data_IF_361604719359
#
_entry.id   IF_361604719359
#
_cell.length_a   1.000
_cell.length_b   1.000
_cell.length_c   1.000
_cell.angle_alpha   90.00
_cell.angle_beta   90.00
_cell.angle_gamma   90.00
#
_symmetry.space_group_name_H-M   'P 1'
#
loop_
_entity.id
_entity.type
_entity.pdbx_description
1 polymer ?
#
# COMPACT_ATOMS: atom_id res chain seq x y z
N UNK A 1 24.48 19.55 -29.65
CA UNK A 1 24.11 20.05 -28.24
C UNK A 1 24.95 18.90 -27.67
N UNK A 2 25.29 19.70 -26.26
CA UNK A 2 25.76 18.38 -25.39
C UNK A 2 24.82 17.27 -24.61
N UNK A 3 24.92 15.96 -25.04
CA UNK A 3 24.34 15.13 -24.89
C UNK A 3 23.60 15.22 -23.09
N UNK A 4 22.42 15.11 -22.94
CA UNK A 4 21.74 15.20 -21.52
C UNK A 4 22.37 14.09 -20.94
N UNK A 5 22.54 14.31 -19.66
CA UNK A 5 23.24 13.90 -18.55
C UNK A 5 22.57 13.02 -18.00
N UNK A 6 22.24 12.12 -18.03
CA UNK A 6 21.09 10.81 -17.13
C UNK A 6 21.83 10.27 -15.77
N UNK A 7 21.16 10.57 -14.84
CA UNK A 7 21.82 9.76 -13.49
C UNK A 7 20.13 8.93 -13.37
N UNK A 8 21.05 7.67 -12.59
CA UNK A 8 19.71 6.78 -11.95
C UNK A 8 19.63 7.29 -10.57
N UNK A 9 18.15 6.66 -10.29
CA UNK A 9 17.42 7.35 -9.19
C UNK A 9 16.00 6.22 -8.76
N UNK A 10 16.00 6.78 -7.72
CA UNK A 10 14.64 5.86 -7.66
C UNK A 10 13.28 6.71 -6.55
N UNK A 11 12.32 6.20 -7.19
CA UNK A 11 11.33 6.95 -6.76
C UNK A 11 11.12 7.44 -5.44
N UNK A 12 11.16 8.09 -4.64
CA UNK A 12 11.02 8.41 -3.21
C UNK A 12 9.46 7.81 -2.46
N UNK A 13 8.46 8.66 -3.34
CA UNK A 13 6.84 7.86 -3.11
C UNK A 13 6.89 6.63 -2.26
N UNK A 14 5.82 6.76 -1.32
CA UNK A 14 5.33 6.07 -0.46
C UNK A 14 4.11 5.23 -1.32
N UNK A 15 4.75 4.32 -2.30
CA UNK A 15 4.19 3.78 -2.84
C UNK A 15 4.88 2.73 -3.11
N UNK A 16 4.28 1.07 -3.65
CA UNK A 16 5.02 -0.16 -3.43
C UNK A 16 5.88 -0.42 -5.22
N UNK A 17 5.80 0.28 -6.14
CA UNK A 17 6.49 0.14 -7.18
C UNK A 17 7.73 0.68 -7.44
N UNK A 18 8.25 0.95 -5.98
CA UNK A 18 9.42 1.89 -5.78
C UNK A 18 10.31 1.81 -7.51
N UNK A 19 9.69 2.76 -8.13
CA UNK A 19 10.02 2.96 -9.63
C UNK A 19 11.73 3.61 -9.95
N UNK A 20 12.68 2.56 -10.59
CA UNK A 20 13.66 2.90 -11.21
C UNK A 20 13.55 4.27 -11.71
N UNK A 21 14.67 5.08 -11.85
CA UNK A 21 14.40 6.94 -12.35
C UNK A 21 15.79 6.68 -13.13
N UNK A 22 15.99 7.37 -14.28
CA UNK A 22 16.89 8.17 -14.92
C UNK A 22 16.62 9.40 -14.99
N UNK A 23 17.20 10.52 -14.53
CA UNK A 23 16.59 11.65 -13.98
C UNK A 23 17.98 12.73 -14.58
N UNK A 24 17.74 13.57 -15.73
CA UNK A 24 18.44 14.08 -16.63
C UNK A 24 19.17 15.82 -15.18
N UNK A 25 20.30 15.63 -15.13
CA UNK A 25 20.86 16.80 -14.75
C UNK A 25 21.78 18.17 -15.39
N UNK A 26 20.94 18.75 -15.13
CA UNK A 26 21.23 19.93 -16.04
C UNK A 26 22.65 21.08 -15.04
N UNK A 27 22.35 20.93 -14.16
CA UNK A 27 23.81 21.57 -13.26
C UNK A 27 23.85 21.08 -12.03
N UNK A 28 24.71 21.64 -10.64
CA UNK A 28 24.87 20.96 -9.32
C UNK A 28 23.49 21.22 -8.71
N UNK A 29 22.68 22.08 -9.37
CA UNK A 29 21.41 22.76 -8.17
C UNK A 29 20.13 22.21 -8.64
N UNK A 30 20.56 22.01 -10.53
CA UNK A 30 19.08 21.32 -11.21
C UNK A 30 19.03 20.20 -11.84
N UNK A 31 17.92 19.76 -11.57
CA UNK A 31 17.56 18.63 -12.37
C UNK A 31 16.56 19.33 -13.50
N UNK A 32 16.67 18.51 -14.23
CA UNK A 32 15.65 18.24 -16.03
C UNK A 32 14.07 17.28 -15.95
N UNK A 33 14.34 16.87 -16.97
CA UNK A 33 13.45 15.56 -17.01
C UNK A 33 13.24 14.27 -16.45
N UNK A 34 12.51 13.67 -15.94
CA UNK A 34 12.37 12.41 -15.24
C UNK A 34 11.94 11.42 -15.86
N UNK A 35 12.19 10.23 -16.32
CA UNK A 35 11.44 9.15 -16.81
C UNK A 35 12.11 7.78 -16.13
N UNK A 36 11.37 6.79 -16.04
CA UNK A 36 11.14 5.44 -16.14
C UNK A 36 12.52 4.67 -16.79
N UNK A 37 13.63 4.14 -15.50
CA UNK A 37 14.40 3.14 -16.79
C UNK A 37 13.83 1.97 -16.55
N UNK A 38 13.81 1.06 -17.88
CA UNK A 38 13.63 0.13 -18.77
C UNK A 38 13.48 -1.37 -18.34
N UNK A 39 14.96 -1.33 -17.43
CA UNK A 39 15.89 -2.27 -16.90
C UNK A 39 15.09 -2.94 -15.96
N UNK A 40 14.04 -2.00 -14.95
CA UNK A 40 12.81 -2.12 -13.87
C UNK A 40 12.22 -2.85 -14.51
N UNK A 41 12.03 -4.36 -14.64
CA UNK A 41 11.02 -5.27 -15.07
C UNK A 41 9.62 -5.33 -14.83
N UNK A 42 9.59 -4.82 -13.63
CA UNK A 42 8.10 -4.89 -12.87
C UNK A 42 7.11 -2.74 -13.49
N UNK A 43 8.18 -2.10 -13.46
CA UNK A 43 7.83 -0.72 -13.68
C UNK A 43 7.76 -0.85 -15.20
N UNK A 44 8.63 -1.38 -15.74
CA UNK A 44 8.98 -1.23 -17.54
C UNK A 44 8.79 0.43 -18.01
N UNK A 45 9.59 0.83 -17.38
CA UNK A 45 9.87 1.97 -17.67
C UNK A 45 8.66 3.02 -17.36
N UNK A 46 7.54 2.59 -16.70
CA UNK A 46 6.28 3.27 -16.69
C UNK A 46 6.23 3.70 -15.08
N UNK A 47 6.05 5.21 -15.10
CA UNK A 47 6.47 6.44 -13.75
C UNK A 47 5.03 6.84 -14.22
N UNK A 48 4.41 6.78 -12.81
CA UNK A 48 3.19 8.05 -12.83
C UNK A 48 3.62 9.88 -12.94
N UNK A 49 2.54 9.99 -13.33
CA UNK A 49 2.57 11.77 -13.68
C UNK A 49 3.48 12.57 -12.93
N UNK A 50 2.91 12.04 -10.88
CA UNK A 50 3.35 12.39 -10.06
C UNK A 50 5.04 12.36 -10.36
N UNK A 51 5.55 11.53 -10.75
CA UNK A 51 7.19 11.56 -10.59
C UNK A 51 7.81 12.22 -12.67
N UNK A 52 6.92 12.05 -13.13
CA UNK A 52 6.88 12.34 -14.71
C UNK A 52 7.26 14.28 -14.28
N UNK A 53 6.42 14.70 -13.08
CA UNK A 53 6.47 16.51 -13.31
C UNK A 53 7.59 16.63 -11.74
N UNK A 54 8.46 15.69 -11.22
CA UNK A 54 8.75 15.84 -9.98
C UNK A 54 9.78 16.99 -9.76
N UNK A 55 10.77 17.29 -10.96
CA UNK A 55 11.64 18.76 -11.40
C UNK A 55 10.64 19.95 -10.94
N UNK A 56 9.12 19.97 -11.52
CA UNK A 56 8.20 21.14 -10.55
C UNK A 56 8.24 21.12 -9.56
N UNK A 57 8.30 20.18 -8.46
CA UNK A 57 8.21 19.96 -7.18
C UNK A 57 9.59 20.54 -6.58
N UNK A 58 10.41 20.10 -6.81
CA UNK A 58 11.73 20.23 -6.53
C UNK A 58 12.15 21.65 -6.77
N UNK A 59 11.78 22.79 -8.28
CA UNK A 59 12.34 23.82 -8.45
C UNK A 59 11.19 25.07 -7.98
N UNK A 60 9.86 24.62 -7.41
CA UNK A 60 8.50 25.40 -7.02
C UNK A 60 8.89 26.53 -6.44
N UNK A 61 8.46 27.45 -6.75
CA UNK A 61 9.44 29.10 -5.85
C UNK A 61 9.06 28.70 -4.56
N UNK A 62 7.74 28.46 -3.72
CA UNK A 62 7.44 28.38 -2.45
C UNK A 62 7.90 26.85 -1.69
N UNK A 63 9.22 26.56 -2.32
CA UNK A 63 10.11 25.38 -1.66
C UNK A 63 10.53 26.28 -0.50
N UNK A 64 10.55 25.22 0.57
CA UNK A 64 11.28 26.07 1.87
C UNK A 64 12.95 25.26 1.21
N UNK A 65 13.52 26.88 1.76
CA UNK A 65 14.98 26.36 1.21
C UNK A 65 15.67 27.01 2.60
N UNK A 66 15.11 27.00 3.99
CA UNK A 66 15.54 27.85 4.85
C UNK A 66 14.42 27.44 5.94
N UNK A 67 15.40 27.19 7.37
CA UNK A 67 14.94 27.00 8.52
C UNK A 67 13.56 28.43 8.78
N UNK A 68 12.34 28.14 9.59
CA UNK A 68 11.45 28.90 10.09
C UNK A 68 11.10 29.05 11.66
N UNK A 69 11.39 30.55 12.25
CA UNK A 69 11.09 30.31 13.28
C UNK A 69 10.14 30.99 13.84
N UNK A 70 8.88 30.09 14.44
CA UNK A 70 7.54 30.81 14.59
C UNK A 70 7.97 31.81 15.67
N UNK A 71 7.20 33.42 15.41
CA UNK A 71 7.26 34.41 16.31
C UNK A 71 6.18 34.55 16.26
N UNK A 72 5.27 34.24 16.24
CA UNK A 72 3.69 34.80 16.72
C UNK A 72 3.12 33.14 17.64
N UNK A 73 1.64 33.30 17.87
CA UNK A 73 0.88 32.49 18.32
C UNK A 73 0.81 30.80 17.57
N UNK A 74 0.84 30.10 17.98
CA UNK A 74 0.14 28.85 17.20
C UNK A 74 -0.63 28.98 16.31
N UNK A 75 -0.38 28.19 15.39
CA UNK A 75 -1.49 28.69 14.10
C UNK A 75 -1.48 29.91 13.51
N UNK A 76 -0.76 30.75 14.16
CA UNK A 76 -0.85 32.17 13.15
C UNK A 76 -0.03 32.20 11.69
N UNK A 77 0.81 31.75 11.72
CA UNK A 77 1.42 31.55 10.12
C UNK A 77 2.30 32.35 10.16
N UNK A 78 2.73 33.07 11.41
CA UNK A 78 4.02 34.33 11.97
C UNK A 78 5.57 33.74 12.17
N UNK A 79 6.24 33.65 10.88
CA UNK A 79 7.62 33.11 11.12
C UNK A 79 8.63 34.17 10.74
N UNK A 80 9.78 33.55 10.95
CA UNK A 80 11.11 34.41 10.50
C UNK A 80 11.89 33.69 9.97
N UNK A 81 13.00 33.96 9.21
CA UNK A 81 13.91 32.88 8.82
C UNK A 81 14.56 32.71 9.76
N UNK A 82 16.00 32.01 10.57
CA UNK A 82 16.71 31.80 10.81
C UNK A 82 17.84 31.26 10.53
N UNK A 83 18.77 30.90 10.76
CA UNK A 83 19.74 30.13 10.00
C UNK A 83 20.02 28.77 11.01
N UNK A 84 20.61 27.61 10.07
CA UNK A 84 21.25 26.03 10.06
C UNK A 84 21.49 25.87 11.63
N UNK A 85 22.44 26.97 12.13
CA UNK A 85 23.13 26.65 13.54
C UNK A 85 22.22 26.92 14.68
N UNK A 86 21.18 28.07 14.33
CA UNK A 86 20.56 29.06 15.65
C UNK A 86 19.41 27.56 15.25
N UNK A 87 18.78 27.08 14.25
CA UNK A 87 17.46 26.03 14.30
C UNK A 87 18.00 24.95 15.35
N UNK A 88 19.24 24.69 14.74
CA UNK A 88 19.62 23.01 15.53
C UNK A 88 20.16 23.22 16.80
N UNK A 89 20.71 24.62 17.32
CA UNK A 89 21.19 24.87 18.77
C UNK A 89 19.29 24.78 19.19
N UNK A 90 18.87 25.77 18.94
CA UNK A 90 17.66 25.63 19.92
C UNK A 90 16.94 24.45 19.59
N UNK A 91 16.59 23.50 19.11
CA UNK A 91 16.29 22.32 18.81
C UNK A 91 16.91 21.50 19.68
N UNK A 92 18.04 21.59 19.95
CA UNK A 92 18.95 20.47 21.14
C UNK A 92 18.94 21.03 21.77
N UNK A 93 19.04 22.03 22.47
CA UNK A 93 18.48 22.55 23.71
C UNK A 93 17.28 22.39 24.13
N UNK A 94 16.30 22.44 23.08
CA UNK A 94 15.20 22.42 23.66
C UNK A 94 14.79 20.64 24.42
N UNK A 95 15.12 20.07 23.33
CA UNK A 95 14.95 18.27 23.72
C UNK A 95 16.17 17.95 25.00
N UNK A 96 17.19 18.65 25.34
CA UNK A 96 17.75 18.42 26.35
C UNK A 96 17.20 18.85 27.30
N UNK A 97 16.48 20.02 27.17
CA UNK A 97 15.97 20.65 28.91
C UNK A 97 14.40 19.95 29.13
N UNK A 98 13.72 19.46 27.95
CA UNK A 98 12.55 18.55 28.07
C UNK A 98 13.01 17.32 28.69
N UNK A 99 14.15 16.66 28.14
CA UNK A 99 14.21 15.53 28.91
C UNK A 99 14.96 15.80 30.32
N UNK A 100 15.77 16.42 30.64
CA UNK A 100 16.29 17.06 32.01
C UNK A 100 15.07 16.99 33.03
N UNK A 101 13.74 17.62 32.70
CA UNK A 101 12.49 17.93 33.33
C UNK A 101 11.88 16.80 33.97
N UNK A 102 11.49 16.00 32.38
CA UNK A 102 10.47 15.03 32.32
C UNK A 102 10.99 14.08 32.32
N UNK A 103 12.36 13.63 32.05
CA UNK A 103 13.01 12.32 31.69
C UNK A 103 12.99 12.11 30.05
N UNK A 104 13.83 11.52 29.63
CA UNK A 104 13.89 10.76 27.73
C UNK A 104 12.79 10.74 27.77
N UNK A 105 12.17 9.91 27.83
CA UNK A 105 10.41 9.44 27.66
C UNK A 105 9.59 10.80 27.41
N UNK A 106 9.92 11.64 27.75
CA UNK A 106 9.20 12.64 27.42
C UNK A 106 9.26 13.57 25.98
N UNK A 107 10.07 13.49 24.97
CA UNK A 107 10.46 13.35 23.91
C UNK A 107 10.01 12.41 23.07
N UNK A 108 8.90 12.30 22.55
CA UNK A 108 8.55 11.79 21.40
C UNK A 108 8.60 12.03 19.98
N UNK A 109 9.74 11.26 19.11
CA UNK A 109 9.94 11.39 17.52
C UNK A 109 8.19 11.15 17.02
N UNK A 110 7.43 11.99 15.93
CA UNK A 110 6.10 11.47 15.58
C UNK A 110 6.83 11.29 14.00
N UNK A 111 7.40 10.43 13.34
CA UNK A 111 7.68 10.03 11.86
C UNK A 111 6.88 8.60 11.41
N UNK A 112 7.12 8.46 10.17
CA UNK A 112 6.29 7.20 9.38
C UNK A 112 5.14 8.05 8.86
N UNK A 113 4.66 7.88 7.59
CA UNK A 113 5.79 7.52 6.40
C UNK A 113 5.16 8.73 5.52
N UNK A 114 5.89 8.49 4.17
CA UNK A 114 5.60 9.40 3.21
C UNK A 114 6.93 9.78 1.91
N UNK A 115 8.00 9.38 2.61
CA UNK A 115 9.47 9.35 2.01
C UNK A 115 10.03 8.11 2.44
N UNK A 116 10.00 7.44 1.80
CA UNK A 116 10.48 6.01 1.38
C UNK A 116 12.19 5.19 1.50
N UNK A 117 13.03 6.32 1.31
CA UNK A 117 14.52 6.80 0.88
C UNK A 117 15.08 5.94 2.77
N UNK A 118 15.83 4.55 2.24
CA UNK A 118 16.54 4.03 3.98
C UNK A 118 16.92 5.09 4.39
N UNK A 119 17.14 5.90 4.79
CA UNK A 119 18.05 6.82 5.48
C UNK A 119 17.35 7.81 5.68
N UNK A 120 16.44 8.58 5.27
CA UNK A 120 15.26 9.27 5.30
C UNK A 120 14.50 8.69 6.35
N UNK A 121 14.13 7.49 6.12
CA UNK A 121 12.89 6.85 7.13
C UNK A 121 12.97 6.44 8.10
N UNK A 122 14.74 5.64 8.60
CA UNK A 122 14.96 4.87 9.42
C UNK A 122 16.18 5.29 10.00
N UNK A 123 16.44 6.65 10.03
CA UNK A 123 18.23 7.31 10.20
C UNK A 123 17.66 8.04 11.63
N UNK A 124 16.34 8.05 11.87
CA UNK A 124 15.87 8.80 13.28
C UNK A 124 16.21 7.87 14.25
N UNK A 125 16.45 6.57 14.09
CA UNK A 125 16.22 5.02 14.89
C UNK A 125 17.72 5.53 16.21
N UNK A 126 18.87 5.93 15.29
CA UNK A 126 19.82 5.86 15.86
C UNK A 126 19.78 7.20 17.07
N UNK A 127 19.48 8.55 16.82
CA UNK A 127 19.05 9.47 17.54
C UNK A 127 18.36 9.05 19.35
N UNK A 128 17.28 8.21 18.48
CA UNK A 128 16.28 7.59 19.52
C UNK A 128 17.07 6.99 20.44
N UNK A 129 17.89 5.83 19.78
CA UNK A 129 18.39 4.73 20.81
C UNK A 129 19.74 5.58 21.52
N UNK A 130 19.99 6.56 20.76
CA UNK A 130 21.55 6.73 22.14
C UNK A 130 21.07 7.70 22.87
N UNK A 131 19.63 8.33 22.20
CA UNK A 131 19.01 9.33 23.53
C UNK A 131 18.32 8.98 24.92
N UNK A 132 18.12 7.62 24.16
CA UNK A 132 16.73 6.97 25.21
C UNK A 132 15.40 7.52 25.12
N UNK A 133 15.09 8.12 23.98
CA UNK A 133 13.83 8.89 23.44
C UNK A 133 12.64 7.89 23.67
N UNK A 134 11.41 8.16 23.07
CA UNK A 134 10.21 7.66 23.57
C UNK A 134 10.05 6.55 22.03
N UNK A 135 9.91 5.51 21.85
CA UNK A 135 9.64 4.78 20.91
C UNK A 135 7.99 4.97 20.26
N UNK A 136 8.30 4.96 19.29
CA UNK A 136 6.97 4.80 18.04
C UNK A 136 6.89 3.86 17.49
N UNK A 137 5.66 3.01 17.93
CA UNK A 137 5.28 2.06 17.17
C UNK A 137 4.23 2.79 15.80
N UNK A 138 5.16 2.22 14.73
CA UNK A 138 4.71 2.75 13.59
C UNK A 138 3.04 2.02 12.68
N UNK A 139 2.14 2.84 13.99
CA UNK A 139 0.67 2.13 12.84
C UNK A 139 -0.03 2.69 11.98
N UNK A 140 0.54 4.21 11.04
CA UNK A 140 0.00 4.70 10.32
C UNK A 140 -0.31 3.93 9.30
N UNK A 141 0.35 2.93 8.24
CA UNK A 141 -0.06 2.16 7.08
C UNK A 141 -0.52 0.97 7.27
N UNK A 142 0.80 0.21 7.76
CA UNK A 142 -0.15 -1.43 7.77
C UNK A 142 -0.21 -1.79 8.61
N UNK A 143 -0.18 -1.07 9.82
CA UNK A 143 -0.16 -2.45 10.98
C UNK A 143 -1.26 -3.17 11.25
N UNK A 144 -2.67 -2.69 10.75
CA UNK A 144 -4.08 -3.71 10.92
C UNK A 144 -3.49 -4.73 9.47
N UNK A 145 -3.04 -4.72 8.25
CA UNK A 145 -3.11 -5.44 7.19
C UNK A 145 -1.57 -6.29 7.73
N UNK A 146 -0.51 -6.03 8.57
CA UNK A 146 0.19 -6.94 8.80
C UNK A 146 -0.17 -7.89 9.95
N UNK A 147 -1.00 -7.70 10.67
CA UNK A 147 -1.30 -8.37 12.26
C UNK A 147 -2.35 -9.60 11.71
N UNK A 148 -2.93 -9.24 10.48
CA UNK A 148 -4.05 -9.98 9.58
C UNK A 148 -3.20 -11.37 8.86
N UNK A 149 -2.29 -10.54 8.00
CA UNK A 149 -1.87 -11.09 6.98
C UNK A 149 -0.15 -11.75 7.76
N UNK A 150 0.31 -11.86 8.92
CA UNK A 150 0.55 -12.75 9.78
C UNK A 150 0.00 -13.74 10.72
N UNK A 151 -0.87 -13.53 10.78
CA UNK A 151 -1.95 -14.58 11.28
C UNK A 151 -2.53 -16.03 10.40
N UNK A 152 -3.09 -15.83 8.94
CA UNK A 152 -3.42 -16.53 8.20
C UNK A 152 -1.67 -17.20 7.41
N UNK A 153 -0.81 -17.00 7.06
CA UNK A 153 0.57 -16.61 6.57
C UNK A 153 1.65 -16.93 6.86
N UNK A 154 1.71 -16.22 8.54
CA UNK A 154 2.58 -16.64 8.60
C UNK A 154 4.03 -15.50 9.26
N UNK A 155 4.14 -15.20 7.11
CA UNK A 155 5.33 -14.23 7.27
C UNK A 155 4.71 -13.07 5.79
N UNK A 156 6.15 -12.26 6.00
CA UNK A 156 5.18 -11.24 4.64
C UNK A 156 5.40 -11.66 2.73
N UNK A 157 4.71 -12.87 2.76
CA UNK A 157 5.74 -13.35 1.52
C UNK A 157 4.16 -13.61 0.70
N UNK A 158 4.47 -13.29 -0.52
CA UNK A 158 3.30 -13.37 -1.77
C UNK A 158 4.01 -13.23 -2.81
N UNK A 159 3.41 -13.48 -3.69
CA UNK A 159 3.67 -13.62 -5.12
C UNK A 159 4.54 -12.96 -5.79
N UNK A 160 5.71 -12.92 -6.97
CA UNK A 160 6.19 -12.13 -7.26
C UNK A 160 4.94 -11.28 -8.50
N UNK A 161 5.07 -9.86 -8.14
CA UNK A 161 4.04 -8.90 -8.57
C UNK A 161 4.00 -8.76 -10.19
N UNK A 162 4.85 -9.21 -11.04
CA UNK A 162 4.58 -9.77 -12.51
C UNK A 162 4.53 -11.12 -12.94
N UNK A 163 3.67 -11.51 -12.06
CA UNK A 163 2.71 -12.71 -12.23
C UNK A 163 1.49 -12.23 -12.54
N UNK A 164 1.19 -11.08 -12.39
CA UNK A 164 -0.18 -10.51 -12.58
C UNK A 164 -0.01 -10.31 -13.96
N UNK A 165 0.77 -10.40 -15.23
CA UNK A 165 0.61 -10.34 -16.19
C UNK A 165 0.37 -11.40 -16.68
N UNK A 166 0.73 -12.77 -16.18
CA UNK A 166 0.18 -13.96 -17.04
C UNK A 166 -1.09 -14.64 -16.17
N UNK A 167 -1.73 -13.81 -15.37
CA UNK A 167 -2.88 -14.58 -14.61
C UNK A 167 -4.06 -14.61 -15.90
N UNK A 168 -5.44 -15.66 -15.05
CA UNK A 168 -6.26 -15.28 -16.31
C UNK A 168 -7.46 -14.56 -15.80
N UNK A 169 -7.35 -14.31 -14.04
CA UNK A 169 -8.15 -13.72 -12.82
C UNK A 169 -7.38 -13.02 -12.09
N UNK A 170 -7.79 -11.18 -12.52
CA UNK A 170 -7.31 -10.63 -11.35
C UNK A 170 -8.04 -10.14 -10.43
N UNK A 171 -7.51 -10.05 -8.94
CA UNK A 171 -9.15 -9.45 -7.97
C UNK A 171 -8.15 -8.77 -7.38
N UNK A 172 -8.37 -7.35 -7.27
CA UNK A 172 -8.28 -6.03 -6.81
C UNK A 172 -9.13 -5.78 -5.41
N UNK A 173 -8.52 -6.12 -4.44
CA UNK A 173 -9.30 -6.43 -3.00
C UNK A 173 -9.05 -4.66 -2.37
N UNK A 174 -9.82 -3.70 -2.25
CA UNK A 174 -10.17 -2.71 -1.51
C UNK A 174 -9.00 -1.94 -1.97
N UNK A 175 -8.69 -1.71 -3.23
CA UNK A 175 -7.88 -1.31 -4.01
C UNK A 175 -8.16 -0.33 -5.25
N UNK A 176 -7.29 0.84 -5.30
CA UNK A 176 -7.65 1.74 -6.28
C UNK A 176 -6.22 2.05 -7.38
N UNK A 177 -5.84 0.70 -8.09
CA UNK A 177 -4.34 1.26 -8.61
C UNK A 177 -4.19 2.28 -9.78
N UNK A 178 -5.42 2.40 -10.44
CA UNK A 178 -5.46 3.86 -11.09
C UNK A 178 -4.86 5.10 -10.66
N UNK A 179 -4.98 5.44 -9.53
CA UNK A 179 -4.82 6.50 -8.57
C UNK A 179 -3.86 6.05 -8.00
N UNK A 180 -3.35 4.71 -7.20
CA UNK A 180 -1.80 4.83 -6.31
C UNK A 180 -1.03 3.99 -6.67
N UNK A 181 -1.44 3.22 -8.01
CA UNK A 181 -0.21 2.17 -8.19
C UNK A 181 -0.63 2.00 -9.86
N UNK A 182 0.42 2.56 -10.58
CA UNK A 182 -0.32 2.71 -12.23
C UNK A 182 0.48 1.67 -12.65
N UNK A 183 1.71 1.14 -11.88
CA UNK A 183 2.30 -0.45 -12.73
C UNK A 183 1.29 -1.60 -12.73
N UNK A 184 0.43 -1.74 -11.73
CA UNK A 184 -0.81 -2.82 -11.28
C UNK A 184 -1.37 -2.24 -12.58
N UNK A 185 -1.98 -1.33 -13.20
CA UNK A 185 -2.89 -1.55 -14.18
C UNK A 185 -2.24 -1.53 -15.68
N UNK A 186 -1.01 -1.51 -15.40
CA UNK A 186 0.18 -2.20 -16.75
C UNK A 186 0.15 -3.51 -16.56
N UNK A 187 0.27 -4.22 -15.66
CA UNK A 187 0.22 -5.68 -15.31
C UNK A 187 -1.07 -6.25 -15.56
N UNK A 188 -2.31 -5.72 -15.32
CA UNK A 188 -3.40 -6.14 -15.77
C UNK A 188 -3.99 -5.81 -17.36
N UNK A 189 -3.80 -5.08 -17.86
CA UNK A 189 -3.71 -4.19 -19.12
C UNK A 189 -2.93 -5.34 -20.22
N UNK A 190 -1.68 -5.88 -19.46
CA UNK A 190 -1.04 -6.74 -20.28
C UNK A 190 -1.50 -8.35 -20.25
N UNK A 191 -1.96 -8.46 -18.83
CA UNK A 191 -2.53 -9.60 -18.69
C UNK A 191 -4.07 -9.77 -19.59
N UNK A 192 -4.64 -8.90 -19.69
CA UNK A 192 -5.77 -8.78 -20.38
C UNK A 192 -6.07 -8.67 -21.76
N UNK A 193 -4.79 -8.31 -22.32
CA UNK A 193 -4.60 -8.23 -23.77
C UNK A 193 -3.81 -9.55 -24.46
N UNK A 194 -2.87 -10.59 -23.36
CA UNK A 194 -1.97 -11.82 -23.70
C UNK A 194 -2.85 -12.62 -23.19
N UNK A 195 -4.16 -12.76 -22.49
CA UNK A 195 -4.47 -14.13 -21.34
C UNK A 195 -5.78 -13.69 -21.83
N UNK A 196 -6.82 -12.39 -21.68
CA UNK A 196 -7.83 -12.45 -21.89
C UNK A 196 -8.30 -12.34 -20.61
N UNK A 197 -7.61 -12.07 -19.20
CA UNK A 197 -7.50 -11.61 -18.35
C UNK A 197 -9.31 -11.10 -17.72
N UNK A 198 -9.89 -11.76 -16.60
CA UNK A 198 -11.09 -11.46 -16.19
C UNK A 198 -10.37 -10.26 -14.73
N UNK A 199 -10.88 -9.16 -14.80
CA UNK A 199 -10.78 -7.67 -13.35
C UNK A 199 -11.94 -8.14 -12.87
N UNK A 200 -11.67 -8.66 -11.35
CA UNK A 200 -12.54 -8.26 -10.06
C UNK A 200 -12.23 -6.91 -9.36
N UNK A 201 -13.54 -6.54 -9.18
CA UNK A 201 -12.89 -5.56 -8.05
C UNK A 201 -14.02 -5.46 -7.17
N UNK A 202 -13.44 -5.53 -5.57
CA UNK A 202 -13.85 -5.48 -4.49
C UNK A 202 -14.16 -4.24 -4.15
N UNK A 203 -14.82 -3.12 -4.12
CA UNK A 203 -14.31 -1.60 -3.20
C UNK A 203 -15.77 -1.17 -2.72
N UNK A 204 -16.20 -0.41 -1.86
CA UNK A 204 -17.45 -0.25 -1.04
C UNK A 204 -17.80 0.73 -2.25
N UNK A 205 -17.19 1.69 -3.37
CA UNK A 205 -17.17 2.45 -3.98
C UNK A 205 -17.13 2.30 -5.10
N UNK A 206 -17.98 2.79 -6.23
CA UNK A 206 -17.12 2.76 -8.06
C UNK A 206 -15.95 3.68 -7.89
N UNK A 207 -14.83 3.43 -7.74
CA UNK A 207 -13.61 3.65 -8.31
C UNK A 207 -13.47 3.72 -9.48
N UNK A 208 -12.36 4.72 -9.99
CA UNK A 208 -11.44 4.72 -11.10
C UNK A 208 -11.38 3.00 -11.89
N UNK A 209 -10.56 2.08 -11.04
CA UNK A 209 -10.49 0.43 -10.80
C UNK A 209 -11.68 -0.02 -11.45
N UNK A 210 -12.59 0.16 -10.37
CA UNK A 210 -13.89 -0.58 -10.40
C UNK A 210 -14.83 -0.27 -11.41
N UNK A 211 -14.56 1.09 -12.46
CA UNK A 211 -15.30 1.39 -13.57
C UNK A 211 -14.61 0.62 -15.09
N UNK A 212 -13.61 -0.36 -15.14
CA UNK A 212 -13.08 -0.83 -15.93
C UNK A 212 -13.21 -2.12 -15.68
N UNK A 213 -13.89 -2.69 -14.94
CA UNK A 213 -13.59 -4.54 -14.23
C UNK A 213 -14.95 -4.82 -15.13
N UNK A 214 -14.80 -6.18 -14.85
CA UNK A 214 -15.77 -6.89 -15.40
C UNK A 214 -16.87 -7.62 -14.51
N UNK A 215 -16.35 -7.02 -13.31
CA UNK A 215 -17.31 -7.27 -12.29
C UNK A 215 -16.50 -6.33 -10.76
N UNK A 216 -17.70 -5.68 -10.50
CA UNK A 216 -17.46 -4.80 -9.31
C UNK A 216 -18.66 -5.34 -8.36
N UNK A 217 -17.78 -5.88 -7.13
CA UNK A 217 -18.38 -6.08 -5.71
C UNK A 217 -18.50 -5.37 -5.21
N UNK A 218 -19.47 -4.38 -4.85
CA UNK A 218 -19.62 -3.05 -3.90
C UNK A 218 -20.42 -3.77 -2.81
N UNK A 219 -19.82 -4.13 -1.73
CA UNK A 219 -19.96 -4.05 -0.26
C UNK A 219 -20.10 -3.22 0.44
N UNK A 220 -21.00 -3.28 1.58
CA UNK A 220 -20.81 -2.84 2.65
C UNK A 220 -19.23 -2.29 3.55
N UNK A 221 -19.26 -1.27 4.06
CA UNK A 221 -17.55 -1.10 4.10
C UNK A 221 -17.42 -1.72 4.94
N UNK A 222 -16.60 -2.48 5.30
CA UNK A 222 -15.75 -3.77 6.68
C UNK A 222 -16.46 -5.06 6.93
N UNK A 223 -17.15 -5.34 5.42
CA UNK A 223 -18.06 -6.83 5.27
C UNK A 223 -17.31 -7.59 4.91
N UNK A 224 -15.71 -7.44 4.52
CA UNK A 224 -15.20 -8.13 3.69
C UNK A 224 -14.38 -9.74 3.95
N UNK A 225 -14.74 -9.62 5.35
CA UNK A 225 -14.28 -11.09 5.91
C UNK A 225 -15.60 -12.22 5.84
N UNK A 226 -17.00 -11.62 5.22
CA UNK A 226 -18.08 -12.48 5.41
C UNK A 226 -18.20 -12.78 3.88
N UNK A 227 -17.51 -11.72 2.65
CA UNK A 227 -17.66 -12.18 1.30
C UNK A 227 -16.33 -13.39 1.54
N UNK A 228 -15.33 -13.27 1.85
CA UNK A 228 -14.58 -14.15 1.94
C UNK A 228 -14.63 -15.64 2.37
N UNK A 229 -15.26 -15.38 3.44
CA UNK A 229 -16.04 -16.73 4.35
C UNK A 229 -16.90 -17.41 3.31
N UNK A 230 -18.03 -16.77 2.72
CA UNK A 230 -19.26 -17.31 1.64
C UNK A 230 -18.42 -18.29 0.49
N UNK A 231 -17.54 -16.77 0.23
CA UNK A 231 -16.21 -17.75 -1.26
C UNK A 231 -15.52 -18.63 -0.63
N UNK A 232 -14.98 -19.03 0.33
CA UNK A 232 -14.41 -20.69 1.06
C UNK A 232 -15.69 -21.02 1.55
N UNK A 233 -16.89 -21.14 1.40
CA UNK A 233 -17.82 -21.83 1.80
C UNK A 233 -18.59 -22.97 0.49
N UNK A 234 -19.15 -21.69 -0.86
CA UNK A 234 -18.34 -21.80 -2.00
C UNK A 234 -17.47 -22.97 -2.69
N UNK A 235 -16.65 -22.54 -2.12
CA UNK A 235 -14.98 -23.52 -3.11
C UNK A 235 -15.25 -24.94 -2.24
N UNK A 236 -15.36 -25.31 -0.98
CA UNK A 236 -15.81 -26.07 -0.03
C UNK A 236 -16.79 -27.03 -0.82
N UNK A 237 -18.30 -26.37 -0.70
CA UNK A 237 -19.26 -27.00 -1.52
C UNK A 237 -19.16 -27.40 -2.95
N UNK A 238 -18.83 -26.74 -3.74
CA UNK A 238 -18.63 -27.16 -5.01
C UNK A 238 -17.14 -28.08 -5.18
N UNK A 239 -16.38 -27.85 -4.56
CA UNK A 239 -15.34 -28.89 -5.17
C UNK A 239 -13.81 -27.62 -5.76
N UNK A 240 -14.10 -26.45 -5.28
CA UNK A 240 -12.96 -25.97 -6.03
C UNK A 240 -11.95 -25.44 -5.19
N UNK A 241 -12.41 -26.18 -3.68
CA UNK A 241 -11.20 -26.02 -2.41
C UNK A 241 -10.11 -26.72 -3.01
N UNK A 242 -8.56 -26.98 -3.04
CA UNK A 242 -7.99 -27.81 -3.10
C UNK A 242 -7.14 -28.61 -1.79
N UNK A 243 -8.07 -29.41 -1.63
CA UNK A 243 -7.84 -30.50 -0.50
C UNK A 243 -6.28 -31.26 -0.34
N UNK A 244 -5.92 -31.84 -1.51
CA UNK A 244 -4.43 -32.26 -1.65
C UNK A 244 -3.62 -30.74 -0.75
N UNK A 245 -3.70 -29.77 -1.56
CA UNK A 245 -2.67 -28.85 -1.11
C UNK A 245 -2.72 -27.98 0.07
N UNK A 246 -3.80 -28.51 1.09
CA UNK A 246 -4.43 -27.90 2.12
C UNK A 246 -3.91 -29.12 3.20
N UNK A 247 -3.77 -30.26 3.10
CA UNK A 247 -3.71 -31.27 3.86
C UNK A 247 -2.14 -31.35 3.94
N UNK A 248 -1.32 -30.48 3.16
CA UNK A 248 0.16 -30.49 2.41
C UNK A 248 0.78 -29.33 3.76
N UNK A 249 -0.31 -28.21 3.56
CA UNK A 249 0.23 -26.60 3.54
C UNK A 249 -0.65 -26.00 4.29
N UNK A 250 -1.89 -26.44 5.16
CA UNK A 250 -2.52 -25.92 6.10
C UNK A 250 -2.99 -26.67 7.31
N UNK A 251 -3.24 -25.99 8.09
CA UNK A 251 -2.81 -26.39 9.93
C UNK A 251 -3.88 -27.08 10.10
N UNK A 252 -5.08 -26.80 9.65
CA UNK A 252 -6.48 -27.07 10.24
C UNK A 252 -7.51 -26.78 9.30
N UNK A 253 -7.66 -27.77 8.02
CA UNK A 253 -8.82 -27.21 6.79
C UNK A 253 -9.95 -27.88 7.03
N UNK A 254 -10.50 -28.86 8.08
CA UNK A 254 -11.42 -29.57 8.69
C UNK A 254 -12.50 -28.50 9.54
N UNK A 255 -11.53 -28.21 10.39
CA UNK A 255 -12.15 -26.82 11.04
C UNK A 255 -12.43 -25.33 10.44
N UNK A 256 -11.83 -25.41 9.79
CA UNK A 256 -12.12 -24.43 8.83
C UNK A 256 -13.35 -24.73 8.07
N UNK A 257 -13.69 -25.49 7.06
CA UNK A 257 -15.19 -26.11 6.60
C UNK A 257 -15.95 -26.34 7.38
N UNK A 258 -15.81 -26.87 8.74
CA UNK A 258 -16.61 -26.87 9.36
C UNK A 258 -17.18 -25.63 10.27
N UNK A 259 -16.15 -24.43 10.24
CA UNK A 259 -16.22 -22.92 10.36
C UNK A 259 -17.63 -22.32 9.37
N UNK A 260 -17.10 -22.72 8.40
CA UNK A 260 -17.85 -22.14 6.90
C UNK A 260 -18.78 -22.90 6.40
N UNK A 261 -19.87 -23.72 7.29
CA UNK A 261 -20.96 -24.51 6.76
C UNK A 261 -21.74 -23.85 7.16
N UNK A 262 -21.85 -22.54 8.53
CA UNK A 262 -22.85 -21.82 8.47
C UNK A 262 -23.23 -20.38 7.87
N UNK A 263 -21.64 -20.35 6.85
CA UNK A 263 -21.36 -19.06 5.89
C UNK A 263 -21.36 -18.62 4.63
N UNK A 264 -22.84 -19.45 4.54
CA UNK A 264 -23.21 -19.59 3.03
C UNK A 264 -23.29 -17.82 2.34
N UNK A 265 -23.64 -18.12 0.63
CA UNK A 265 -24.41 -16.70 0.22
C UNK A 265 -25.29 -15.87 0.70
N UNK A 266 -26.41 -16.57 1.19
CA UNK A 266 -27.49 -15.82 2.26
C UNK A 266 -27.29 -15.17 3.33
N UNK A 267 -26.10 -15.64 4.02
CA UNK A 267 -25.77 -15.80 5.19
C UNK A 267 -24.47 -14.17 4.86
N UNK A 268 -23.89 -13.77 3.85
CA UNK A 268 -22.64 -12.99 3.49
C UNK A 268 -23.59 -11.90 2.74
N UNK A 269 -25.12 -12.27 1.92
CA UNK A 269 -25.84 -11.06 1.38
C UNK A 269 -26.35 -10.45 2.08
N UNK A 270 -26.84 -11.01 3.35
CA UNK A 270 -27.37 -10.26 4.23
C UNK A 270 -26.74 -9.00 5.14
N UNK A 271 -25.29 -9.46 5.31
CA UNK A 271 -24.10 -8.54 5.73
C UNK A 271 -23.66 -7.88 4.75
N UNK A 272 -23.46 -8.21 4.12
CA UNK A 272 -22.71 -7.48 2.91
C UNK A 272 -23.12 -6.39 2.23
N UNK A 273 -24.30 -6.88 2.01
CA UNK A 273 -25.74 -5.98 1.37
C UNK A 273 -25.25 -6.47 -0.71
N UNK A 274 -24.32 -7.57 -0.96
CA UNK A 274 -24.11 -8.40 -2.09
C UNK A 274 -25.84 -8.65 -2.30
N UNK A 275 -26.10 -8.97 -3.89
CA UNK A 275 -26.35 -10.41 -4.08
C UNK A 275 -26.30 -11.62 -3.87
N UNK A 276 -26.96 -12.67 -3.58
CA UNK A 276 -26.72 -14.05 -3.42
C UNK A 276 -25.79 -14.38 -5.02
N UNK A 277 -26.38 -14.36 -5.81
CA UNK A 277 -26.30 -14.47 -7.29
C UNK A 277 -24.80 -13.54 -7.29
N UNK A 278 -24.80 -12.46 -7.43
CA UNK A 278 -23.03 -11.80 -7.12
C UNK A 278 -22.37 -12.64 -6.50
N UNK A 279 -22.36 -12.93 -5.47
CA UNK A 279 -21.86 -13.89 -4.71
C UNK A 279 -21.14 -15.06 -5.28
N UNK A 280 -22.29 -15.88 -5.69
CA UNK A 280 -21.62 -17.31 -6.70
C UNK A 280 -21.70 -17.02 -7.94
N UNK A 281 -21.49 -15.91 -8.30
CA UNK A 281 -20.78 -15.63 -9.81
C UNK A 281 -19.37 -15.50 -9.60
N UNK A 282 -19.28 -14.32 -8.48
CA UNK A 282 -17.77 -14.46 -8.35
C UNK A 282 -16.74 -15.54 -7.43
N UNK A 283 -17.58 -16.50 -6.58
CA UNK A 283 -17.28 -17.54 -5.81
C UNK A 283 -16.83 -18.51 -7.11
N UNK A 284 -17.66 -18.43 -8.32
CA UNK A 284 -17.38 -19.64 -9.59
C UNK A 284 -16.92 -18.80 -10.29
N UNK A 285 -16.74 -17.80 -10.36
CA UNK A 285 -15.32 -16.85 -11.60
C UNK A 285 -13.73 -17.72 -10.59
N UNK A 286 -14.06 -17.11 -9.46
CA UNK A 286 -12.68 -17.23 -8.73
C UNK A 286 -11.95 -18.51 -8.54
N UNK A 287 -13.49 -20.00 -8.23
CA UNK A 287 -12.73 -21.45 -7.69
C UNK A 287 -12.78 -22.16 -9.41
N UNK A 288 -13.16 -21.89 -10.04
CA UNK A 288 -12.74 -22.11 -11.64
C UNK A 288 -11.66 -21.76 -12.16
N UNK A 289 -11.17 -20.51 -11.59
CA UNK A 289 -10.06 -19.80 -12.60
C UNK A 289 -8.63 -20.54 -11.76
N UNK A 290 -7.63 -21.30 -12.72
CA UNK A 290 -6.27 -22.35 -11.83
C UNK A 290 -5.48 -20.74 -11.58
N UNK A 291 -5.63 -19.55 -12.73
CA UNK A 291 -4.52 -19.00 -12.47
C UNK A 291 -5.24 -17.49 -12.00
N UNK A 292 -5.71 -17.79 -10.84
CA UNK A 292 -5.92 -16.35 -9.79
C UNK A 292 -5.46 -15.27 -9.34
N UNK A 293 -4.50 -13.93 -9.15
CA UNK A 293 -3.85 -13.65 -8.77
C UNK A 293 -5.09 -12.50 -7.66
N UNK A 294 -4.83 -12.57 -6.49
CA UNK A 294 -5.14 -11.03 -5.59
C UNK A 294 -4.51 -10.10 -5.38
N UNK A 295 -4.39 -8.86 -5.91
CA UNK A 295 -4.03 -8.06 -5.42
C UNK A 295 -4.72 -6.97 -4.18
N UNK A 296 -3.85 -7.43 -3.13
CA UNK A 296 -4.75 -6.41 -1.90
C UNK A 296 -4.47 -5.03 -1.74
N UNK A 297 -5.38 -4.05 -1.65
CA UNK A 297 -4.84 -3.00 -0.97
C UNK A 297 -5.34 -2.22 0.52
N UNK A 298 -5.10 -1.44 1.06
CA UNK A 298 -5.32 -1.09 2.61
C UNK A 298 -6.74 -0.60 2.69
N UNK A 299 -7.46 -0.56 2.10
CA UNK A 299 -8.73 0.02 1.98
C UNK A 299 -9.85 -0.83 3.64
N UNK A 300 -10.03 -2.00 3.04
CA UNK A 300 -10.81 -2.88 3.61
C UNK A 300 -10.06 -3.22 5.53
N UNK A 301 -9.18 -3.32 5.63
CA UNK A 301 -8.17 -3.41 6.87
C UNK A 301 -8.72 -2.19 7.26
N UNK A 302 -8.85 -0.77 7.17
CA UNK A 302 -8.98 0.61 7.69
C UNK A 302 -10.76 0.57 8.15
N UNK A 303 -10.86 -0.54 9.05
CA UNK A 303 -12.05 -0.67 9.97
C UNK A 303 -12.02 -1.77 11.03
N UNK A 304 -12.52 -1.75 12.11
CA UNK A 304 -12.67 -2.85 13.17
C UNK A 304 -12.55 -4.04 13.09
N UNK A 305 -12.97 -4.42 12.48
CA UNK A 305 -12.67 -5.79 11.71
C UNK A 305 -11.41 -6.35 10.30
N UNK A 306 -10.41 -5.29 10.58
CA UNK A 306 -9.68 -5.01 9.64
C UNK A 306 -8.33 -5.93 9.83
N UNK A 307 -8.16 -6.72 10.54
CA UNK A 307 -7.36 -7.71 10.78
C UNK A 307 -8.05 -8.85 10.63
N UNK A 308 -8.62 -9.18 10.67
CA UNK A 308 -9.97 -10.33 9.94
C UNK A 308 -10.05 -10.49 8.79
N UNK A 309 -10.47 -9.38 8.63
CA UNK A 309 -10.79 -9.18 6.71
C UNK A 309 -9.51 -9.45 5.96
N UNK A 310 -8.26 -9.86 6.56
CA UNK A 310 -7.10 -9.08 5.66
C UNK A 310 -6.67 -11.16 5.67
N UNK A 311 -7.06 -11.85 7.07
CA UNK A 311 -6.83 -12.70 7.54
C UNK A 311 -7.93 -13.65 6.45
N UNK A 312 -8.96 -13.58 6.28
CA UNK A 312 -10.00 -14.24 5.72
C UNK A 312 -9.86 -14.09 4.26
N UNK A 313 -9.45 -12.78 3.29
CA UNK A 313 -9.03 -12.99 2.20
C UNK A 313 -7.96 -12.77 1.86
#
# INVERSE_FOLDING_TARGET
MPSSEFRSSVCPHDCPSTCALEVEVLDRTRIGAVRGAEENTYTAGVICAKVARYAERVHHPDRLTRPLLRTGPKGSGQFREIGWNEALDRVAGSLADIAARHGTEAVWPFYYAGTMGLVQRDGINRLRHAMRYSRQRLTICTAVCEAGWTAGVGAYLGPDAREMATSDLIVVWGGNPVATQVNVMTHLARARKQRGAKLVVVDPYRSGTAAVADMHLALRPGTDGALACAVMHIAFRDGWADRAYMATHADCPDALQAHLAARGPDWASAITGLPVGQIEAFARLYGSTKRGYIRLGYGFSRSRNGAANMHAV
#
